data_IF_983415584304
#
_entry.id   IF_983415584304
#
_cell.length_a   1.000
_cell.length_b   1.000
_cell.length_c   1.000
_cell.angle_alpha   90.00
_cell.angle_beta   90.00
_cell.angle_gamma   90.00
#
_symmetry.space_group_name_H-M   'P 1'
#
loop_
_entity.id
_entity.type
_entity.pdbx_description
1 polymer ?
#
# COMPACT_ATOMS: atom_id res chain seq x y z
N UNK A 1 -13.76 16.53 1.95
CA UNK A 1 -12.70 15.82 1.53
C UNK A 1 -13.73 14.37 1.05
N UNK A 2 -13.76 13.92 -0.53
CA UNK A 2 -14.23 13.19 -0.74
C UNK A 2 -13.37 11.68 -0.13
N UNK A 3 -13.66 10.61 -0.09
CA UNK A 3 -12.99 8.87 -0.55
C UNK A 3 -12.17 9.27 -0.99
N UNK A 4 -11.41 9.83 -1.89
CA UNK A 4 -10.62 9.47 -2.59
C UNK A 4 -9.60 10.58 -2.07
N UNK A 5 -9.18 11.61 -1.67
CA UNK A 5 -8.74 12.90 -1.06
C UNK A 5 -8.79 12.09 0.20
N UNK A 6 -9.34 11.75 0.62
CA UNK A 6 -9.20 10.66 2.20
C UNK A 6 -8.38 9.61 1.99
N UNK A 7 -8.45 9.12 1.35
CA UNK A 7 -7.53 7.59 0.90
C UNK A 7 -5.99 8.17 0.53
N UNK A 8 -6.07 9.30 -0.58
CA UNK A 8 -4.66 9.88 -1.02
C UNK A 8 -4.32 10.43 0.28
N UNK A 9 -4.48 11.09 1.34
CA UNK A 9 -4.24 11.27 2.61
C UNK A 9 -3.87 10.59 3.60
N UNK A 10 -4.30 9.74 3.82
CA UNK A 10 -4.28 8.63 4.65
C UNK A 10 -2.66 7.89 3.80
N UNK A 11 -2.75 7.20 2.56
CA UNK A 11 -1.60 6.75 2.08
C UNK A 11 -0.31 7.82 2.09
N UNK A 12 -0.38 9.53 2.08
CA UNK A 12 0.60 10.07 2.32
C UNK A 12 1.30 9.84 3.30
N UNK A 13 0.68 10.00 4.44
CA UNK A 13 0.82 9.54 5.63
C UNK A 13 1.31 8.04 6.08
N UNK A 14 1.14 6.89 5.48
CA UNK A 14 2.07 5.91 5.54
C UNK A 14 3.48 6.17 5.10
N UNK A 15 3.32 6.75 3.60
CA UNK A 15 4.96 7.07 3.16
C UNK A 15 5.82 8.25 3.91
N UNK A 16 4.58 9.39 4.78
CA UNK A 16 5.63 9.82 5.75
C UNK A 16 5.99 9.14 6.58
N UNK A 17 5.28 8.26 7.32
CA UNK A 17 5.96 7.47 8.47
C UNK A 17 7.31 6.54 7.92
N UNK A 18 6.83 5.80 6.97
CA UNK A 18 8.11 4.96 6.17
C UNK A 18 9.33 6.02 5.70
N UNK A 19 9.02 6.60 5.20
CA UNK A 19 10.37 7.79 5.22
C UNK A 19 11.12 8.47 6.39
N UNK A 20 10.48 8.87 7.48
CA UNK A 20 11.12 8.55 8.56
C UNK A 20 11.56 7.42 9.29
N UNK A 21 11.00 6.30 9.15
CA UNK A 21 11.85 5.10 9.41
C UNK A 21 13.11 4.94 8.23
N UNK A 22 13.43 5.53 7.34
CA UNK A 22 14.41 5.64 6.57
C UNK A 22 15.31 6.44 7.54
N UNK A 23 14.92 7.79 7.47
CA UNK A 23 15.81 8.57 7.91
C UNK A 23 16.20 8.27 9.33
N UNK A 24 15.65 7.47 10.44
CA UNK A 24 16.12 6.88 11.25
C UNK A 24 17.30 5.29 11.01
N UNK A 25 18.15 5.57 9.79
CA UNK A 25 18.85 4.75 8.98
C UNK A 25 18.35 3.22 8.96
N UNK A 26 17.26 3.04 9.32
CA UNK A 26 16.62 1.49 8.73
C UNK A 26 16.78 1.45 7.25
N UNK A 27 17.28 0.15 6.81
CA UNK A 27 17.41 -0.37 5.71
C UNK A 27 16.15 -0.47 4.85
N UNK A 28 15.76 0.83 3.37
CA UNK A 28 14.66 0.77 3.12
C UNK A 28 13.71 -0.67 2.03
N UNK A 29 14.60 -1.67 2.39
CA UNK A 29 14.00 -3.26 2.07
C UNK A 29 13.36 -3.54 2.94
N UNK A 30 14.09 -3.04 4.06
CA UNK A 30 13.32 -3.58 5.37
C UNK A 30 11.93 -2.96 6.19
N UNK A 31 12.05 -2.00 6.04
CA UNK A 31 11.21 -0.85 5.75
C UNK A 31 9.83 -1.00 5.35
N UNK A 32 10.20 -1.63 3.52
CA UNK A 32 9.23 -1.84 3.05
C UNK A 32 8.62 -3.40 3.52
N UNK A 33 9.30 -4.40 3.91
CA UNK A 33 8.79 -5.52 4.47
C UNK A 33 7.66 -5.34 5.51
N UNK A 34 8.24 -4.41 6.81
CA UNK A 34 7.57 -3.89 7.71
C UNK A 34 6.40 -3.53 7.53
N UNK A 35 5.91 -2.27 6.40
CA UNK A 35 4.96 -1.28 5.72
C UNK A 35 3.95 -2.29 5.24
N UNK A 36 4.43 -3.68 4.66
CA UNK A 36 3.77 -4.99 3.65
C UNK A 36 3.32 -5.54 4.75
N UNK A 37 4.09 -6.06 6.05
CA UNK A 37 3.29 -6.86 6.97
C UNK A 37 2.49 -6.27 7.96
N UNK A 38 2.57 -4.54 8.33
CA UNK A 38 1.16 -3.89 8.93
C UNK A 38 0.48 -3.73 7.95
N UNK A 39 0.15 -3.64 6.53
CA UNK A 39 -0.77 -3.61 6.00
C UNK A 39 -1.57 -5.43 5.62
N UNK A 40 -0.87 -6.27 5.86
CA UNK A 40 -1.21 -7.86 6.01
C UNK A 40 -2.24 -7.91 7.36
N UNK A 41 -1.48 -7.78 8.39
CA UNK A 41 -2.01 -7.47 9.61
C UNK A 41 -2.96 -6.54 9.54
N UNK A 42 -3.00 -5.62 9.23
CA UNK A 42 -4.55 -4.42 8.88
C UNK A 42 -5.95 -5.03 8.45
N UNK A 43 -5.45 -5.50 7.16
CA UNK A 43 -6.34 -6.52 6.22
C UNK A 43 -7.12 -7.22 7.05
N UNK A 44 -6.22 -8.29 7.20
CA UNK A 44 -6.45 -8.90 8.46
C UNK A 44 -7.66 -8.78 9.69
N UNK A 45 -7.10 -7.68 10.55
CA UNK A 45 -8.61 -7.11 11.24
C UNK A 45 -9.50 -6.52 10.63
N UNK A 46 -9.71 -6.02 9.33
CA UNK A 46 -10.58 -5.77 8.71
C UNK A 46 -11.61 -6.65 8.23
N UNK A 47 -11.18 -7.82 7.75
CA UNK A 47 -11.90 -8.40 7.27
C UNK A 47 -12.54 -9.73 8.16
N UNK A 48 -11.68 -9.75 9.17
CA UNK A 48 -11.65 -11.08 10.25
C UNK A 48 -12.10 -10.60 11.92
N UNK A 49 -11.85 -9.32 11.98
CA UNK A 49 -11.92 -8.80 13.42
C UNK A 49 -11.13 -8.95 14.42
N UNK A 50 -11.30 -9.09 15.80
CA UNK A 50 -10.07 -9.18 16.88
C UNK A 50 -10.29 -10.81 17.10
N UNK A 51 -10.78 -11.63 16.48
CA UNK A 51 -10.47 -12.87 16.99
C UNK A 51 -9.81 -13.69 16.01
N UNK A 52 -9.97 -13.10 14.25
CA UNK A 52 -9.88 -14.21 13.49
C UNK A 52 -8.60 -14.61 12.43
N UNK A 53 -8.29 -15.02 11.69
CA UNK A 53 -7.30 -15.25 10.24
C UNK A 53 -8.28 -15.12 9.43
N UNK A 54 -7.51 -14.81 8.05
CA UNK A 54 -8.25 -14.95 6.96
C UNK A 54 -8.07 -16.89 6.70
N UNK A 55 -9.55 -17.39 6.30
CA UNK A 55 -9.70 -18.06 5.11
C UNK A 55 -8.72 -18.40 4.23
N UNK A 56 -8.42 -18.86 3.56
CA UNK A 56 -7.70 -19.41 1.98
C UNK A 56 -8.05 -18.02 1.08
N UNK A 57 -9.64 -18.41 1.24
CA UNK A 57 -9.87 -17.35 -0.02
C UNK A 57 -10.18 -15.68 0.53
N UNK A 58 -9.51 -15.53 1.63
CA UNK A 58 -9.72 -14.32 2.13
C UNK A 58 -8.14 -13.79 1.92
N UNK A 59 -7.29 -14.87 1.91
CA UNK A 59 -5.84 -14.03 1.62
C UNK A 59 -5.81 -14.29 -0.18
N UNK A 60 -6.36 -14.67 -0.68
CA UNK A 60 -6.96 -14.37 -2.35
C UNK A 60 -7.17 -13.43 -2.49
N UNK A 61 -8.46 -13.28 -2.31
CA UNK A 61 -8.90 -11.73 -2.14
C UNK A 61 -8.34 -10.38 -2.03
N UNK A 62 -6.88 -10.08 -0.97
CA UNK A 62 -6.34 -9.71 0.06
C UNK A 62 -5.28 -8.64 -1.32
N UNK A 63 -4.61 -10.67 -1.89
CA UNK A 63 -3.79 -10.60 -2.80
C UNK A 63 -4.02 -9.81 -4.16
N UNK A 64 -5.51 -10.02 -4.45
CA UNK A 64 -5.93 -9.89 -6.15
C UNK A 64 -5.97 -8.38 -5.96
N UNK A 65 -7.01 -7.73 -4.47
CA UNK A 65 -6.73 -6.33 -4.65
C UNK A 65 -5.44 -5.72 -4.73
N UNK A 66 -3.90 -6.08 -3.42
CA UNK A 66 -3.28 -5.66 -4.06
C UNK A 66 -2.46 -5.33 -5.20
N UNK A 67 -2.58 -6.46 -6.10
CA UNK A 67 -2.32 -6.46 -7.53
C UNK A 67 -2.70 -6.02 -7.90
N UNK A 68 -4.00 -5.73 -8.23
CA UNK A 68 -5.02 -4.65 -9.06
C UNK A 68 -4.57 -3.10 -8.94
N UNK A 69 -4.28 -2.58 -7.70
CA UNK A 69 -4.01 -1.80 -6.97
C UNK A 69 -2.34 -1.25 -7.17
N UNK A 70 -1.06 -2.30 -7.31
CA UNK A 70 0.02 -1.83 -7.90
C UNK A 70 0.03 -2.07 -9.35
N UNK A 71 -0.71 -2.41 -10.52
CA UNK A 71 -0.89 -2.80 -11.62
C UNK A 71 -1.27 -1.07 -12.30
N UNK A 72 -2.43 -0.68 -11.72
CA UNK A 72 -3.45 0.41 -11.73
C UNK A 72 -1.82 1.48 -11.28
N UNK A 73 -1.49 1.87 -10.35
CA UNK A 73 -0.25 2.87 -9.92
C UNK A 73 1.13 2.66 -10.94
N UNK A 74 1.41 1.68 -11.48
CA UNK A 74 2.21 1.21 -12.90
C UNK A 74 1.93 1.88 -14.11
N UNK A 75 0.65 1.36 -14.50
CA UNK A 75 -0.31 2.09 -15.58
C UNK A 75 0.31 3.57 -15.46
N UNK A 76 -0.72 4.30 -14.26
CA UNK A 76 -0.62 5.62 -14.07
C UNK A 76 1.22 6.08 -14.24
N UNK A 77 1.83 5.65 -13.58
CA UNK A 77 3.38 6.17 -13.72
C UNK A 77 3.88 5.94 -15.02
N UNK A 78 3.89 5.28 -15.27
CA UNK A 78 4.06 4.89 -17.24
C UNK A 78 3.36 6.12 -18.11
N UNK A 79 2.24 6.30 -18.15
CA UNK A 79 1.46 7.44 -18.46
C UNK A 79 2.38 8.64 -18.25
N UNK A 80 2.06 8.99 -17.15
CA UNK A 80 3.05 10.35 -16.69
C UNK A 80 4.38 10.50 -17.48
N UNK A 81 5.36 9.24 -17.59
CA UNK A 81 6.77 9.08 -18.22
C UNK A 81 6.99 9.34 -19.70
N UNK A 82 5.44 8.46 -19.98
CA UNK A 82 5.44 9.08 -21.87
C UNK A 82 4.95 10.44 -21.96
N UNK A 83 4.23 11.28 -21.02
CA UNK A 83 3.48 12.34 -21.37
C UNK A 83 4.49 13.17 -21.07
N UNK A 84 5.77 12.93 -20.26
CA UNK A 84 6.47 14.45 -19.67
C UNK A 84 7.94 13.68 -21.01
N UNK A 85 7.86 12.64 -21.78
CA UNK A 85 8.89 12.52 -22.90
C UNK A 85 8.28 13.56 -24.07
N UNK A 86 6.78 14.05 -24.03
CA UNK A 86 6.52 14.84 -25.45
C UNK A 86 6.44 16.03 -24.73
N UNK A 87 6.87 16.79 -24.45
CA UNK A 87 7.90 18.34 -24.21
C UNK A 87 9.08 18.28 -23.55
#
# INVERSE_FOLDING_TARGET
MDDQDKHRYCTNKFIELANQLKDEQIDPTLVSGALMTASCVYATFVAAGNKGALEPSGVDKVVAVYRRTLEHHQKVKKAQLQGSKNH
#
